data_IF_623654961213
#
_entry.id   IF_623654961213
#
_cell.length_a   1.000
_cell.length_b   1.000
_cell.length_c   1.000
_cell.angle_alpha   90.00
_cell.angle_beta   90.00
_cell.angle_gamma   90.00
#
_symmetry.space_group_name_H-M   'P 1'
#
loop_
_entity.id
_entity.type
_entity.pdbx_description
1 polymer ?
#
# COMPACT_ATOMS: atom_id res chain seq x y z
N UNK A 1 7.98 3.96 11.12
CA UNK A 1 7.16 4.87 11.88
C UNK A 1 6.09 4.10 12.88
N UNK A 2 5.88 4.38 14.19
CA UNK A 2 4.68 3.85 14.55
C UNK A 2 3.38 4.98 14.98
N UNK A 3 2.30 4.73 14.97
CA UNK A 3 1.25 5.57 15.62
C UNK A 3 0.72 5.22 16.84
N UNK A 4 0.75 5.65 17.50
CA UNK A 4 0.55 5.56 19.16
C UNK A 4 -1.16 6.45 19.23
N UNK A 5 -1.72 5.76 20.61
CA UNK A 5 -2.57 6.70 21.02
C UNK A 5 -2.41 7.61 21.75
N UNK A 6 -3.25 8.94 22.57
CA UNK A 6 -2.63 9.84 23.49
C UNK A 6 -2.42 9.13 24.86
N UNK A 7 -2.19 7.88 25.12
CA UNK A 7 -2.13 6.92 26.42
C UNK A 7 -0.43 6.65 26.31
N UNK A 8 -0.11 6.87 24.40
CA UNK A 8 1.38 6.38 23.96
C UNK A 8 1.71 4.76 23.60
N UNK A 9 0.00 4.10 23.57
CA UNK A 9 -0.02 2.82 23.41
C UNK A 9 0.58 2.58 21.74
N UNK A 10 1.42 2.01 21.35
CA UNK A 10 1.47 1.39 19.93
C UNK A 10 0.54 0.88 18.99
N UNK A 11 -0.15 1.28 18.50
CA UNK A 11 -1.43 0.93 17.94
C UNK A 11 -1.19 0.51 15.88
N UNK A 12 -0.19 0.95 16.07
CA UNK A 12 0.23 0.80 14.06
C UNK A 12 1.34 0.98 14.28
N UNK A 13 1.55 0.51 12.35
CA UNK A 13 3.35 0.97 12.13
C UNK A 13 3.64 0.91 10.96
N UNK A 14 4.45 1.62 10.25
CA UNK A 14 4.75 1.54 9.04
C UNK A 14 5.68 1.67 8.63
N UNK A 15 6.69 0.91 7.74
CA UNK A 15 8.18 0.89 7.30
C UNK A 15 8.11 1.42 5.66
N UNK A 16 9.21 2.34 5.64
CA UNK A 16 9.66 2.41 4.15
C UNK A 16 11.17 2.16 3.98
N UNK A 17 11.45 1.12 3.38
CA UNK A 17 12.86 0.43 2.51
C UNK A 17 12.92 0.95 1.27
N UNK A 18 14.69 0.87 0.98
CA UNK A 18 15.50 1.01 -0.22
C UNK A 18 15.20 -0.41 -0.68
N UNK A 19 14.74 -0.64 -2.09
CA UNK A 19 14.57 -1.59 -2.96
C UNK A 19 15.64 -1.63 -4.14
N UNK A 20 16.99 -1.84 -3.71
CA UNK A 20 17.76 -2.15 -5.06
C UNK A 20 17.59 -2.79 -6.38
N UNK A 21 18.33 -2.03 -7.21
CA UNK A 21 17.87 -3.12 -8.83
C UNK A 21 16.58 -3.70 -8.88
N UNK A 22 15.96 -3.06 -8.64
CA UNK A 22 14.33 -3.24 -9.22
C UNK A 22 14.22 -2.81 -10.87
N UNK A 23 14.01 -4.22 -11.63
CA UNK A 23 14.18 -3.66 -13.29
C UNK A 23 15.44 -2.53 -13.59
N UNK A 24 16.48 -2.60 -12.98
CA UNK A 24 16.93 -1.59 -13.52
C UNK A 24 17.49 -0.32 -12.58
N UNK A 25 16.42 -0.06 -11.79
CA UNK A 25 16.07 1.10 -10.88
C UNK A 25 15.71 0.78 -9.66
N UNK A 26 16.39 1.96 -8.99
CA UNK A 26 16.66 2.34 -7.17
C UNK A 26 14.96 2.86 -6.54
N UNK A 27 14.19 1.47 -6.26
CA UNK A 27 12.98 1.78 -6.38
C UNK A 27 12.46 2.07 -4.52
N UNK A 28 11.62 3.19 -3.96
CA UNK A 28 11.21 2.85 -2.73
C UNK A 28 10.16 2.01 -2.33
N UNK A 29 10.45 1.24 -1.12
CA UNK A 29 9.51 0.33 -0.77
C UNK A 29 8.43 0.36 0.55
N UNK A 30 7.35 0.44 0.11
CA UNK A 30 6.90 -0.09 1.51
C UNK A 30 6.02 -1.06 2.21
N UNK A 31 6.71 -1.38 3.62
CA UNK A 31 7.12 -2.59 3.78
C UNK A 31 7.37 -2.25 6.01
N UNK A 32 6.94 -3.04 6.51
CA UNK A 32 5.51 -3.62 6.55
C UNK A 32 4.42 -2.72 6.75
N UNK A 33 3.30 -2.82 6.90
CA UNK A 33 1.50 -1.52 7.15
C UNK A 33 1.27 -2.88 8.04
N UNK A 34 1.10 -2.01 9.38
CA UNK A 34 -0.05 -2.75 10.27
C UNK A 34 -0.80 -2.22 11.27
N UNK A 35 -2.44 -2.00 11.52
CA UNK A 35 -3.20 -1.56 12.56
C UNK A 35 -3.43 -2.25 13.47
N UNK A 36 -3.38 -2.57 14.78
CA UNK A 36 -3.56 -3.49 15.72
C UNK A 36 -5.42 -3.33 15.51
N UNK A 37 -5.79 -4.65 15.30
CA UNK A 37 -6.92 -5.47 15.01
C UNK A 37 -8.02 -4.28 16.20
N UNK A 38 -7.77 -4.49 17.07
CA UNK A 38 -9.11 -3.20 18.01
C UNK A 38 -9.49 -1.67 17.12
N UNK A 39 -8.32 -1.30 16.04
CA UNK A 39 -8.31 0.32 15.83
C UNK A 39 -8.30 0.12 14.13
N UNK A 40 -8.40 -0.81 13.70
CA UNK A 40 -8.76 -1.16 12.02
C UNK A 40 -10.06 -0.66 11.46
N UNK A 41 -10.26 -0.31 10.76
CA UNK A 41 -11.48 0.21 9.82
C UNK A 41 -11.93 1.88 10.01
N UNK A 42 -10.61 2.33 11.10
CA UNK A 42 -10.88 4.08 11.24
C UNK A 42 -10.38 4.76 10.57
N UNK A 43 -9.96 4.13 9.42
CA UNK A 43 -9.15 4.77 8.55
C UNK A 43 -7.59 5.18 8.72
N UNK A 44 -6.64 5.20 9.85
CA UNK A 44 -5.68 5.18 10.28
C UNK A 44 -4.13 4.93 9.78
N UNK A 45 -4.42 4.27 8.92
CA UNK A 45 -3.31 3.71 7.60
C UNK A 45 -3.07 4.55 6.96
N UNK A 46 -4.13 5.88 6.76
CA UNK A 46 -3.94 6.88 5.80
C UNK A 46 -2.86 8.30 6.14
N UNK A 47 -2.88 8.40 7.47
CA UNK A 47 -1.64 9.44 7.86
C UNK A 47 -0.70 8.60 8.22
N UNK A 48 -0.09 7.05 7.92
CA UNK A 48 1.07 6.73 8.20
C UNK A 48 1.03 6.48 6.82
N UNK A 49 0.69 5.89 6.21
CA UNK A 49 1.01 6.33 4.46
C UNK A 49 1.34 7.36 3.97
N UNK A 50 0.57 8.51 4.34
CA UNK A 50 1.13 10.30 4.04
C UNK A 50 2.78 10.46 4.45
N UNK A 51 3.07 10.08 5.91
CA UNK A 51 4.07 10.20 5.98
C UNK A 51 5.64 9.42 5.73
N UNK A 52 5.07 7.95 4.88
CA UNK A 52 5.83 7.21 4.37
C UNK A 52 6.54 7.61 3.12
N UNK A 53 5.13 7.97 2.52
CA UNK A 53 5.74 8.11 1.19
C UNK A 53 6.12 9.82 1.06
N UNK A 54 5.91 10.63 1.81
CA UNK A 54 6.62 11.89 1.73
C UNK A 54 8.43 11.63 2.16
N UNK A 55 8.59 10.53 3.27
CA UNK A 55 9.75 10.34 3.28
C UNK A 55 10.40 9.10 2.31
N UNK A 56 9.61 8.49 1.27
CA UNK A 56 10.47 8.22 0.03
C UNK A 56 10.66 8.54 -0.74
N UNK A 57 9.57 9.61 -0.94
CA UNK A 57 9.74 11.08 -2.17
C UNK A 57 11.19 11.91 -2.18
N UNK A 58 11.81 11.80 -1.24
CA UNK A 58 12.87 12.23 -1.13
C UNK A 58 14.62 11.57 -1.39
N UNK A 59 13.91 10.24 -1.75
CA UNK A 59 15.22 9.35 -2.36
C UNK A 59 14.83 8.38 -3.57
N UNK A 60 13.67 8.13 -3.74
CA UNK A 60 13.10 7.63 -4.79
C UNK A 60 12.13 8.40 -5.38
N UNK A 61 12.25 8.25 -7.17
CA UNK A 61 11.29 8.37 -7.87
C UNK A 61 9.98 7.55 -7.86
N UNK A 62 9.70 6.45 -7.71
CA UNK A 62 9.04 5.38 -7.75
C UNK A 62 9.46 4.64 -6.43
N UNK A 63 8.28 3.59 -6.21
CA UNK A 63 7.47 3.06 -4.94
C UNK A 63 6.72 2.16 -5.28
N UNK A 64 7.01 0.95 -5.03
CA UNK A 64 6.29 0.02 -4.55
C UNK A 64 5.77 -0.67 -3.30
N UNK A 65 4.98 -1.36 -3.38
CA UNK A 65 4.72 -2.64 -2.26
C UNK A 65 4.18 -3.84 -2.42
N UNK A 66 4.13 -4.59 -1.93
CA UNK A 66 3.30 -6.31 -1.87
C UNK A 66 2.41 -6.32 -1.28
N UNK A 67 1.31 -6.99 -1.66
CA UNK A 67 -0.53 -7.48 -0.51
C UNK A 67 -0.74 -8.50 -1.29
N UNK A 68 -1.47 -9.36 -0.54
CA UNK A 68 -2.60 -10.26 -1.03
C UNK A 68 -3.48 -9.92 -0.96
N UNK A 69 -4.78 -10.31 -2.30
CA UNK A 69 -5.79 -9.90 -2.54
C UNK A 69 -6.93 -9.78 -2.05
N UNK A 70 -6.71 -11.30 -1.14
CA UNK A 70 -7.63 -11.03 0.21
C UNK A 70 -7.72 -9.73 0.89
N UNK A 71 -6.86 -8.86 0.98
CA UNK A 71 -6.51 -7.11 1.77
C UNK A 71 -7.04 -6.61 1.21
N UNK A 72 -8.28 -6.44 0.73
CA UNK A 72 -9.53 -5.15 0.35
C UNK A 72 -9.18 -4.02 0.96
N UNK A 73 -9.31 -3.58 2.07
CA UNK A 73 -9.06 -2.43 3.11
C UNK A 73 -7.88 -1.71 2.56
N UNK A 74 -6.81 -2.99 2.67
CA UNK A 74 -5.19 -2.25 2.22
C UNK A 74 -5.19 -1.93 1.01
N UNK A 75 -5.95 -2.65 0.01
CA UNK A 75 -5.73 -2.51 -1.82
C UNK A 75 -6.46 -1.03 -1.73
N UNK A 76 -7.53 -0.77 -1.28
CA UNK A 76 -8.18 0.29 -1.80
C UNK A 76 -6.97 1.89 -1.17
N UNK A 77 -7.17 1.50 0.27
CA UNK A 77 -6.16 2.57 0.50
C UNK A 77 -4.55 2.65 -0.48
N UNK A 78 -4.03 1.87 -0.83
CA UNK A 78 -2.90 1.65 -2.05
C UNK A 78 -3.07 2.47 -3.09
N UNK A 79 -4.52 2.39 -3.63
CA UNK A 79 -5.16 2.74 -4.83
C UNK A 79 -5.60 4.16 -4.62
N UNK A 80 -6.20 4.55 -3.49
CA UNK A 80 -6.45 6.26 -2.41
C UNK A 80 -4.76 6.83 -3.29
N UNK A 81 -3.81 6.31 -2.53
CA UNK A 81 -2.54 6.52 -2.54
C UNK A 81 -1.57 6.57 -3.70
N UNK A 82 -2.46 5.90 -5.22
CA UNK A 82 -2.05 6.27 -6.58
C UNK A 82 -1.26 5.37 -6.83
N UNK A 83 -0.91 4.16 -5.98
CA UNK A 83 -0.56 2.82 -6.82
C UNK A 83 -1.43 2.65 -7.65
N UNK A 84 -1.08 1.72 -8.41
CA UNK A 84 -1.36 0.85 -9.32
C UNK A 84 -1.17 -0.46 -9.56
N UNK A 85 -2.13 -1.22 -10.59
CA UNK A 85 -1.38 -3.07 -10.39
C UNK A 85 -0.73 -3.12 -11.31
N UNK A 86 0.54 -4.18 -10.74
CA UNK A 86 1.15 -4.84 -11.04
C UNK A 86 1.09 -6.00 -12.08
N UNK A 87 1.08 -5.67 -13.22
CA UNK A 87 0.24 -6.99 -14.43
C UNK A 87 1.96 -7.75 -14.95
N UNK A 88 2.88 -7.27 -14.39
CA UNK A 88 3.92 -7.92 -14.75
C UNK A 88 4.16 -9.70 -14.34
N UNK A 89 3.33 -9.76 -13.21
CA UNK A 89 3.56 -10.83 -12.67
C UNK A 89 2.94 -12.42 -13.13
N UNK A 90 3.29 -13.52 -13.06
CA UNK A 90 2.11 -14.58 -13.43
C UNK A 90 1.15 -14.60 -12.65
N UNK A 91 -0.30 -15.12 -13.11
CA UNK A 91 -1.69 -14.85 -12.25
C UNK A 91 -1.90 -13.30 -12.34
N UNK A 92 -1.33 -12.15 -12.26
CA UNK A 92 -1.79 -11.00 -11.91
C UNK A 92 -3.09 -10.46 -12.36
N UNK A 93 -3.08 -10.51 -13.75
CA UNK A 93 -4.20 -10.52 -13.94
C UNK A 93 -5.92 -11.24 -13.67
N UNK A 94 -6.06 -12.78 -13.33
CA UNK A 94 -6.34 -13.10 -12.32
C UNK A 94 -6.70 -12.19 -10.95
N UNK A 95 -5.71 -12.08 -10.46
CA UNK A 95 -5.85 -11.79 -9.17
C UNK A 95 -6.35 -10.35 -9.46
N UNK A 96 -6.37 -9.35 -10.23
CA UNK A 96 -6.62 -8.02 -10.15
C UNK A 96 -8.07 -8.15 -10.76
N UNK A 97 -8.76 -9.22 -11.54
CA UNK A 97 -10.25 -8.99 -11.48
C UNK A 97 -10.72 -9.42 -10.38
N UNK A 98 -10.28 -10.34 -9.73
CA UNK A 98 -10.74 -11.25 -8.40
C UNK A 98 -10.80 -9.95 -7.61
N UNK A 99 -10.03 -8.81 -7.09
CA UNK A 99 -10.21 -7.77 -6.57
C UNK A 99 -11.19 -6.68 -7.31
N UNK A 100 -11.21 -6.37 -8.27
CA UNK A 100 -12.31 -5.59 -9.09
C UNK A 100 -13.50 -6.31 -8.59
N UNK A 101 -13.91 -7.20 -8.85
CA UNK A 101 -14.86 -7.84 -8.28
C UNK A 101 -15.80 -7.66 -7.15
N UNK A 102 -15.37 -7.51 -6.27
CA UNK A 102 -15.24 -7.03 -5.09
C UNK A 102 -15.34 -5.87 -4.37
N UNK A 103 -14.42 -4.81 -5.36
CA UNK A 103 -14.06 -3.34 -4.58
C UNK A 103 -14.21 -2.41 -6.28
N UNK A 104 -14.61 -1.84 -6.21
CA UNK A 104 -14.65 -0.66 -7.14
C UNK A 104 -14.01 0.32 -7.24
N UNK A 105 -13.22 0.81 -7.72
CA UNK A 105 -12.35 2.04 -7.67
C UNK A 105 -11.95 2.46 -8.81
N UNK A 106 -11.93 4.00 -8.93
CA UNK A 106 -10.99 4.52 -10.22
C UNK A 106 -9.97 4.10 -11.00
N UNK A 107 -9.02 3.75 -10.48
CA UNK A 107 -7.88 3.46 -10.85
C UNK A 107 -7.91 1.74 -11.66
N UNK A 108 -9.12 1.17 -10.84
CA UNK A 108 -8.74 -0.16 -11.17
C UNK A 108 -9.68 0.00 -12.66
N UNK A 109 -10.78 0.23 -12.83
CA UNK A 109 -11.77 0.58 -13.90
C UNK A 109 -10.67 1.50 -15.20
N UNK A 110 -9.78 2.25 -14.53
CA UNK A 110 -8.65 2.90 -16.02
C UNK A 110 -7.80 1.70 -16.37
N UNK A 111 -7.60 0.48 -15.35
CA UNK A 111 -6.52 -0.38 -15.73
C UNK A 111 -7.14 -1.22 -16.42
N UNK A 112 -8.70 -1.00 -16.90
CA UNK A 112 -9.90 -2.32 -17.56
C UNK A 112 -10.09 -3.32 -16.67
N UNK A 113 -10.10 -2.85 -15.84
CA UNK A 113 -11.02 -3.81 -14.53
C UNK A 113 -12.30 -3.47 -14.07
#
# INVERSE_FOLDING_TARGET
FYLTTDAGEEIGTITAWWQPDLNGEDWGQIHWVAIHPDYQGRGLAKPMMSVAMAYLKRFHQRSFLGTSSGRIPAIKVYLDFGFYPDLERENSQQAWAEVASVLEHPVLRACGF
#
